data_IF_901645265644
#
_entry.id   IF_901645265644
#
_cell.length_a   1.000
_cell.length_b   1.000
_cell.length_c   1.000
_cell.angle_alpha   90.00
_cell.angle_beta   90.00
_cell.angle_gamma   90.00
#
_symmetry.space_group_name_H-M   'P 1'
#
loop_
_entity.id
_entity.type
_entity.pdbx_description
1 polymer ?
#
# COMPACT_ATOMS: atom_id res chain seq x y z
N UNK A 1 3.87 -7.04 3.37
CA UNK A 1 2.31 -6.67 3.29
C UNK A 1 2.12 -6.90 2.05
N UNK A 2 0.98 -7.54 1.34
CA UNK A 2 0.69 -7.60 0.13
C UNK A 2 -0.16 -6.20 -0.28
N UNK A 3 -0.25 -5.36 -0.94
CA UNK A 3 -0.79 -4.10 -1.56
C UNK A 3 -1.19 -4.53 -3.11
N UNK A 4 -1.70 -5.73 -3.11
CA UNK A 4 -2.28 -6.16 -5.00
C UNK A 4 -3.16 -6.22 -4.44
N UNK A 5 -3.73 -5.44 -5.64
CA UNK A 5 -5.84 -5.65 -5.73
C UNK A 5 -5.87 -4.19 -6.78
N UNK A 6 -6.70 -4.45 -7.81
CA UNK A 6 -7.40 -3.18 -8.74
C UNK A 6 -8.54 -3.00 -7.86
N UNK A 7 -8.96 -2.48 -7.06
CA UNK A 7 -10.37 -2.11 -6.63
C UNK A 7 -11.23 -2.33 -7.26
N UNK A 8 -11.98 -3.29 -8.25
CA UNK A 8 -13.33 -3.58 -8.59
C UNK A 8 -14.25 -3.73 -7.85
N UNK A 9 -14.20 -3.66 -6.68
CA UNK A 9 -15.37 -3.69 -5.15
C UNK A 9 -16.06 -2.02 -4.82
N UNK A 10 -14.69 -1.00 -5.22
CA UNK A 10 -15.12 0.03 -4.83
C UNK A 10 -14.90 0.69 -5.98
N UNK A 11 -15.26 0.73 -6.62
CA UNK A 11 -15.70 1.33 -7.71
C UNK A 11 -16.91 2.54 -7.38
N UNK A 12 -17.40 3.57 -7.55
CA UNK A 12 -16.13 4.20 -8.47
C UNK A 12 -15.22 5.47 -7.82
N UNK A 13 -15.11 4.78 -6.80
CA UNK A 13 -13.89 5.41 -5.90
C UNK A 13 -12.34 5.07 -5.91
N UNK A 14 -12.00 3.59 -6.35
CA UNK A 14 -11.35 2.77 -6.52
C UNK A 14 -10.72 2.92 -8.05
N UNK A 15 -9.90 2.97 -8.59
CA UNK A 15 -9.25 3.59 -9.93
C UNK A 15 -7.62 2.49 -9.78
N UNK A 16 -7.41 2.27 -11.18
CA UNK A 16 -6.45 1.62 -11.35
C UNK A 16 -5.02 2.09 -11.26
N UNK A 17 -5.56 3.78 -11.03
CA UNK A 17 -4.42 4.91 -10.68
C UNK A 17 -4.73 5.27 -9.11
N UNK A 18 -5.70 5.02 -8.48
CA UNK A 18 -5.76 5.58 -6.74
C UNK A 18 -6.37 3.93 -6.66
N UNK A 19 -5.42 3.17 -5.91
CA UNK A 19 -6.57 1.84 -5.63
C UNK A 19 -6.66 1.90 -4.46
N UNK A 20 -7.12 1.06 -3.49
CA UNK A 20 -8.30 0.81 -2.02
C UNK A 20 -7.23 1.63 -0.96
N UNK A 21 -5.61 0.63 -1.34
CA UNK A 21 -4.89 1.42 0.08
C UNK A 21 -4.68 2.19 -0.12
N UNK A 22 -4.31 3.21 -0.87
CA UNK A 22 -4.63 4.83 -0.98
C UNK A 22 -5.79 5.62 -0.21
N UNK A 23 -7.23 4.86 -0.19
CA UNK A 23 -8.11 5.55 -0.07
C UNK A 23 -8.44 5.38 1.63
N UNK A 24 -9.27 6.66 2.19
CA UNK A 24 -9.79 6.83 3.93
C UNK A 24 -10.74 5.84 3.37
N UNK A 25 -10.97 4.78 3.38
CA UNK A 25 -12.37 3.97 3.71
C UNK A 25 -12.50 3.07 4.57
N UNK A 26 -11.93 3.27 5.87
CA UNK A 26 -12.01 3.06 7.38
C UNK A 26 -11.81 4.01 8.14
N UNK A 27 -11.05 5.31 7.96
CA UNK A 27 -11.19 6.33 8.83
C UNK A 27 -10.83 7.74 7.81
N UNK A 28 -9.86 8.66 8.86
CA UNK A 28 -9.54 10.03 7.73
C UNK A 28 -8.17 9.63 6.79
N UNK A 29 -7.92 8.53 7.19
CA UNK A 29 -6.40 7.97 6.79
C UNK A 29 -6.50 6.97 5.61
N UNK A 30 -5.75 7.13 4.63
CA UNK A 30 -5.27 6.31 3.83
C UNK A 30 -4.94 4.66 4.51
N UNK A 31 -5.70 3.75 4.09
CA UNK A 31 -5.70 2.05 4.55
C UNK A 31 -4.65 1.90 4.63
N UNK A 32 -3.75 1.65 4.07
CA UNK A 32 -2.01 1.48 3.65
C UNK A 32 -1.54 2.18 5.23
N UNK A 33 -2.04 3.25 5.64
CA UNK A 33 -1.25 4.18 6.67
C UNK A 33 -1.84 3.25 8.22
N UNK A 34 -3.40 3.30 8.10
CA UNK A 34 -3.81 2.40 9.25
C UNK A 34 -3.03 1.06 9.37
N UNK A 35 -2.75 0.23 8.07
CA UNK A 35 -2.13 -0.74 8.72
C UNK A 35 -0.78 -0.96 9.12
N UNK A 36 0.12 0.21 8.66
CA UNK A 36 1.62 0.39 9.10
C UNK A 36 1.52 0.64 10.76
N UNK A 37 0.37 1.95 11.10
CA UNK A 37 0.43 1.91 12.37
C UNK A 37 0.01 1.09 13.06
N UNK A 38 -1.12 0.30 13.22
CA UNK A 38 -1.10 -1.66 13.86
C UNK A 38 -0.07 -2.32 13.88
N UNK A 39 1.34 -2.17 12.69
CA UNK A 39 2.86 -2.71 12.38
C UNK A 39 3.40 -2.26 13.53
N UNK A 40 3.46 -1.18 14.13
CA UNK A 40 4.77 -0.60 14.44
C UNK A 40 4.72 -1.06 15.77
N UNK A 41 3.94 -1.51 16.55
CA UNK A 41 4.65 -1.98 17.77
C UNK A 41 4.80 -3.48 17.81
N UNK A 42 4.92 -3.99 16.31
CA UNK A 42 5.24 -5.50 16.45
C UNK A 42 6.17 -5.56 15.50
N UNK A 43 6.77 -4.61 14.83
CA UNK A 43 8.01 -4.54 14.00
C UNK A 43 8.44 -3.62 13.53
N UNK A 44 9.67 -3.08 13.66
CA UNK A 44 10.51 -1.77 13.21
C UNK A 44 9.86 -1.91 11.34
N UNK A 45 9.98 -0.71 10.66
CA UNK A 45 9.46 0.02 9.71
C UNK A 45 11.14 -0.52 8.66
N UNK A 46 12.11 -0.92 9.24
CA UNK A 46 13.23 -1.31 8.38
C UNK A 46 13.07 -2.95 8.34
N UNK A 47 12.22 -3.81 8.94
CA UNK A 47 11.38 -5.16 8.72
C UNK A 47 10.75 -5.41 7.66
N UNK A 48 9.91 -4.24 7.20
CA UNK A 48 8.62 -4.27 6.86
C UNK A 48 8.59 -4.14 5.35
N UNK A 49 8.22 -5.14 4.57
CA UNK A 49 7.79 -5.06 3.11
C UNK A 49 6.66 -5.32 2.37
N UNK A 50 6.71 -4.01 1.42
CA UNK A 50 5.58 -4.23 0.76
C UNK A 50 5.66 -4.57 -0.38
N UNK A 51 4.86 -5.23 -0.67
CA UNK A 51 5.19 -5.26 -2.61
C UNK A 51 3.68 -4.56 -3.07
N UNK A 52 4.15 -3.80 -4.38
CA UNK A 52 2.86 -3.00 -4.70
C UNK A 52 2.90 -3.50 -6.11
N UNK A 53 2.17 -2.51 -7.12
CA UNK A 53 2.33 -2.21 -8.60
C UNK A 53 3.46 -1.39 -8.56
N UNK A 54 4.34 -1.08 -10.06
CA UNK A 54 5.12 0.01 -10.24
C UNK A 54 4.86 0.97 -9.93
N UNK A 55 3.73 1.02 -10.61
CA UNK A 55 2.96 2.82 -10.61
C UNK A 55 3.00 2.89 -9.26
N UNK A 56 2.77 2.03 -8.08
CA UNK A 56 2.39 2.88 -6.79
C UNK A 56 3.09 2.54 -6.22
N UNK A 57 4.63 2.34 -6.29
CA UNK A 57 6.18 2.65 -5.44
C UNK A 57 6.31 4.03 -5.13
N UNK A 58 6.00 5.09 -5.74
CA UNK A 58 6.24 6.24 -5.12
C UNK A 58 5.26 6.82 -4.70
N UNK A 59 3.66 6.70 -4.79
CA UNK A 59 2.26 7.12 -3.95
C UNK A 59 2.97 6.89 -2.55
N UNK A 60 3.19 5.01 -2.23
CA UNK A 60 3.27 4.66 -1.55
C UNK A 60 4.32 5.03 -0.23
N UNK A 61 5.91 5.31 -1.25
CA UNK A 61 6.99 5.78 -1.21
C UNK A 61 6.71 7.43 -0.05
N UNK A 62 5.61 7.94 -0.88
CA UNK A 62 5.53 9.29 -0.28
C UNK A 62 4.16 9.16 0.80
N UNK A 63 3.45 7.76 1.05
CA UNK A 63 2.44 7.65 2.28
C UNK A 63 3.54 7.26 3.52
N UNK A 64 4.30 6.57 3.36
CA UNK A 64 5.05 5.33 4.18
C UNK A 64 6.27 5.80 4.43
N UNK A 65 7.38 7.58 4.28
CA UNK A 65 8.46 7.73 4.34
C UNK A 65 9.66 6.64 5.36
N UNK A 66 8.87 6.57 6.49
CA UNK A 66 9.41 5.12 7.30
C UNK A 66 10.41 3.90 7.03
N UNK A 67 9.51 3.60 5.52
CA UNK A 67 9.80 2.50 5.31
C UNK A 67 10.77 2.83 4.49
N UNK A 68 12.39 2.21 4.64
CA UNK A 68 13.41 2.10 3.56
C UNK A 68 12.80 1.76 2.10
N UNK A 69 12.99 2.87 0.77
CA UNK A 69 12.63 2.45 -0.44
C UNK A 69 13.03 0.96 -1.49
N UNK A 70 14.53 0.56 -0.61
CA UNK A 70 14.80 -1.04 -1.19
C UNK A 70 14.03 -2.24 -0.48
N UNK A 71 12.79 -1.47 0.20
CA UNK A 71 11.76 -2.43 1.56
C UNK A 71 10.34 -2.45 0.32
N UNK A 72 10.41 -1.41 -0.39
CA UNK A 72 9.37 -1.35 -1.70
C UNK A 72 9.30 -2.06 -3.11
N UNK A 73 9.12 -3.15 -2.94
CA UNK A 73 8.85 -4.11 -3.74
C UNK A 73 8.31 -3.74 -5.09
N UNK A 74 8.15 -3.57 -6.71
CA UNK A 74 7.18 -3.44 -7.56
C UNK A 74 7.15 -4.78 -8.10
N UNK A 75 5.61 -5.50 -8.21
CA UNK A 75 5.36 -6.88 -8.84
C UNK A 75 4.96 -6.62 -10.48
N UNK A 76 6.11 -7.89 -10.98
CA UNK A 76 6.19 -7.48 -12.23
C UNK A 76 4.88 -7.53 -13.12
N UNK A 77 4.11 -8.01 -12.36
CA UNK A 77 2.29 -8.23 -13.09
C UNK A 77 1.60 -8.52 -11.62
N UNK A 78 0.32 -7.73 -12.27
CA UNK A 78 -1.07 -8.03 -11.18
C UNK A 78 -1.27 -9.53 -10.81
N UNK A 79 -0.01 -10.23 -10.38
CA UNK A 79 -0.95 -12.06 -10.00
C UNK A 79 -1.54 -11.76 -9.12
N UNK A 80 -2.94 -11.67 -9.22
CA UNK A 80 -3.59 -11.94 -8.15
C UNK A 80 -3.71 -12.77 -7.27
N UNK A 81 -3.97 -12.51 -6.28
CA UNK A 81 -3.83 -13.45 -4.68
C UNK A 81 -5.30 -13.00 -4.13
#
# INVERSE_FOLDING_TARGET
MLAGGVGSRFWPLSTAHRPKQLLPLASDRPLLRDTLDRMAPLSDPAHTLVLTNASLVDPVAALAPEIPRGNLIAEPRPAGT
#
